data_IF_167532617951
#
_entry.id   IF_167532617951
#
_cell.length_a   1.000
_cell.length_b   1.000
_cell.length_c   1.000
_cell.angle_alpha   90.00
_cell.angle_beta   90.00
_cell.angle_gamma   90.00
#
_symmetry.space_group_name_H-M   'P 1'
#
loop_
_entity.id
_entity.type
_entity.pdbx_description
1 polymer ?
#
# COMPACT_ATOMS: atom_id res chain seq x y z
N UNK A 1 6.59 -2.81 20.50
CA UNK A 1 7.09 -2.16 19.43
C UNK A 1 5.59 -2.21 18.77
N UNK A 2 4.77 -1.32 17.69
CA UNK A 2 3.38 -0.77 17.43
C UNK A 2 3.15 -1.82 16.19
N UNK A 3 2.02 -1.84 15.83
CA UNK A 3 1.40 -2.65 14.81
C UNK A 3 2.17 -2.29 13.88
N UNK A 4 1.96 -0.59 13.45
CA UNK A 4 2.20 0.32 12.13
C UNK A 4 4.31 0.00 12.28
N UNK A 5 5.22 0.16 13.28
CA UNK A 5 5.96 -0.45 13.14
C UNK A 5 6.39 -1.77 12.84
N UNK A 6 5.40 -2.73 12.93
CA UNK A 6 5.54 -4.30 12.17
C UNK A 6 5.56 -3.98 10.78
N UNK A 7 4.18 -3.41 10.06
CA UNK A 7 3.90 -3.69 8.90
C UNK A 7 5.67 -3.12 8.26
N UNK A 8 5.88 -1.68 8.92
CA UNK A 8 6.98 -1.31 8.26
C UNK A 8 7.71 -2.24 8.14
N UNK A 9 9.08 -3.15 9.26
CA UNK A 9 9.75 -3.74 9.09
C UNK A 9 9.53 -4.77 8.12
N UNK A 10 8.02 -5.27 7.82
CA UNK A 10 7.85 -6.12 7.01
C UNK A 10 7.75 -5.88 5.51
N UNK A 11 7.24 -4.81 5.48
CA UNK A 11 7.60 -4.09 3.65
C UNK A 11 8.83 -3.82 3.17
N UNK A 12 9.34 -3.09 4.12
CA UNK A 12 11.15 -3.27 3.80
C UNK A 12 12.04 -4.44 3.79
N UNK A 13 11.31 -5.91 4.04
CA UNK A 13 12.03 -7.47 3.92
C UNK A 13 11.11 -7.19 2.87
N UNK A 14 10.21 -7.24 2.57
CA UNK A 14 9.34 -7.67 1.05
C UNK A 14 10.12 -6.78 -0.04
N UNK A 15 10.38 -5.49 0.18
CA UNK A 15 11.29 -4.69 -1.03
C UNK A 15 12.68 -5.52 -1.11
N UNK A 16 13.05 -5.80 0.29
CA UNK A 16 14.58 -6.37 -0.64
C UNK A 16 14.29 -7.43 -1.13
N UNK A 17 13.01 -8.46 -0.78
CA UNK A 17 12.70 -10.17 -1.61
C UNK A 17 12.59 -9.88 -2.99
N UNK A 18 11.31 -8.67 -3.40
CA UNK A 18 11.35 -8.22 -4.38
C UNK A 18 12.42 -7.90 -5.37
N UNK A 19 13.41 -7.42 -4.36
CA UNK A 19 14.28 -6.72 -5.60
C UNK A 19 15.61 -8.28 -6.26
N UNK A 20 15.78 -8.93 -5.26
CA UNK A 20 16.66 -10.26 -5.26
C UNK A 20 15.33 -11.08 -6.36
N UNK A 21 14.34 -11.23 -6.37
CA UNK A 21 13.60 -12.01 -6.89
C UNK A 21 13.69 -11.50 -8.73
N UNK A 22 13.62 -9.88 -8.63
CA UNK A 22 14.30 -9.60 -10.01
C UNK A 22 15.35 -9.51 -11.01
N UNK A 23 16.46 -9.80 -9.66
CA UNK A 23 17.71 -10.03 -10.26
C UNK A 23 17.83 -11.38 -10.35
N UNK A 24 17.55 -12.49 -9.54
CA UNK A 24 17.68 -13.37 -9.78
C UNK A 24 17.22 -14.63 -10.49
N UNK A 25 16.27 -14.10 -11.45
CA UNK A 25 14.63 -14.65 -11.85
C UNK A 25 13.99 -15.59 -10.95
N UNK A 26 14.07 -15.79 -9.76
CA UNK A 26 13.71 -16.53 -9.21
C UNK A 26 12.25 -16.11 -8.68
N UNK A 27 11.17 -16.74 -9.30
CA UNK A 27 10.12 -15.37 -9.32
C UNK A 27 8.83 -16.83 -8.55
N UNK A 28 9.12 -17.62 -7.85
CA UNK A 28 8.59 -18.80 -6.75
C UNK A 28 8.43 -18.71 -5.70
N UNK A 29 8.86 -16.80 -5.23
CA UNK A 29 8.90 -16.56 -4.41
C UNK A 29 7.96 -15.04 -4.07
N UNK A 30 7.25 -14.85 -5.71
CA UNK A 30 6.88 -13.54 -5.68
C UNK A 30 5.01 -14.37 -5.20
N UNK A 31 4.52 -15.53 -4.99
CA UNK A 31 3.51 -15.75 -4.15
C UNK A 31 3.57 -15.56 -3.04
N UNK A 32 4.74 -15.81 -2.04
CA UNK A 32 4.64 -15.48 -0.91
C UNK A 32 5.13 -13.61 -0.75
N UNK A 33 5.19 -12.97 -1.71
CA UNK A 33 5.02 -11.17 -1.59
C UNK A 33 3.81 -10.68 -1.47
N UNK A 34 2.81 -11.52 -2.52
CA UNK A 34 1.93 -10.98 -2.16
C UNK A 34 0.66 -11.44 -1.43
N UNK A 35 1.49 -12.94 -0.91
CA UNK A 35 0.28 -13.20 0.67
C UNK A 35 0.79 -12.22 2.05
N UNK A 36 2.05 -11.90 1.96
CA UNK A 36 2.45 -10.89 2.92
C UNK A 36 1.66 -9.58 2.69
N UNK A 37 1.80 -9.20 1.47
CA UNK A 37 1.11 -7.99 1.41
C UNK A 37 -0.55 -8.21 1.92
N UNK A 38 -1.13 -8.79 1.21
CA UNK A 38 -2.55 -9.43 1.87
C UNK A 38 -2.63 -9.03 3.08
N UNK A 39 -1.60 -10.22 4.00
CA UNK A 39 -1.86 -9.67 5.39
C UNK A 39 -1.48 -8.62 6.12
N UNK A 40 -0.62 -7.82 5.40
CA UNK A 40 -0.76 -6.22 5.52
C UNK A 40 -1.87 -5.78 5.60
N UNK A 41 -2.19 -5.61 4.77
CA UNK A 41 -3.54 -5.13 4.19
C UNK A 41 -4.77 -4.94 5.39
N UNK A 42 -5.23 -6.40 5.50
CA UNK A 42 -6.02 -7.11 6.51
C UNK A 42 -5.54 -6.55 7.78
N UNK A 43 -3.91 -6.17 7.90
CA UNK A 43 -3.41 -5.84 9.54
C UNK A 43 -3.99 -4.46 9.53
N UNK A 44 -3.46 -3.12 8.46
CA UNK A 44 -4.27 -2.21 8.10
C UNK A 44 -5.32 -2.14 8.46
N UNK A 45 -6.41 -2.87 7.95
CA UNK A 45 -7.94 -2.76 8.06
C UNK A 45 -8.58 -2.56 9.54
N UNK A 46 -7.82 -3.54 10.25
CA UNK A 46 -7.55 -3.48 11.99
C UNK A 46 -7.06 -2.53 12.46
N UNK A 47 -6.40 -1.89 12.20
CA UNK A 47 -5.69 -0.78 12.95
C UNK A 47 -6.33 0.71 13.63
N UNK A 48 -7.74 1.04 12.69
CA UNK A 48 -8.55 2.15 13.27
C UNK A 48 -8.61 2.09 15.06
N UNK A 49 -9.07 0.61 15.92
CA UNK A 49 -9.56 0.34 16.79
C UNK A 49 -8.44 0.61 17.93
N UNK A 50 -7.30 0.51 17.31
CA UNK A 50 -6.16 0.07 18.23
C UNK A 50 -5.09 1.73 17.96
N UNK A 51 -5.71 2.60 17.93
CA UNK A 51 -4.90 3.84 17.71
C UNK A 51 -5.78 4.91 19.08
N UNK A 52 -5.24 5.48 19.62
CA UNK A 52 -5.67 6.59 20.50
C UNK A 52 -5.30 8.03 19.39
N UNK A 53 -6.10 9.44 20.09
CA UNK A 53 -5.41 10.50 19.80
C UNK A 53 -4.04 10.85 20.21
N UNK A 54 -3.48 10.41 21.43
CA UNK A 54 -2.15 10.54 21.38
C UNK A 54 -0.89 10.09 20.90
N UNK A 55 -1.37 9.08 19.94
CA UNK A 55 -0.84 7.93 19.61
C UNK A 55 -0.91 8.61 18.09
N UNK A 56 -1.76 8.88 17.39
CA UNK A 56 -2.37 8.77 16.00
C UNK A 56 -1.53 10.08 15.30
N UNK A 57 -0.11 10.89 15.58
CA UNK A 57 0.50 11.58 14.71
C UNK A 57 1.63 10.98 14.59
N UNK A 58 1.83 9.86 15.66
CA UNK A 58 2.97 9.01 15.12
C UNK A 58 2.68 7.85 14.51
N UNK A 59 1.33 7.48 14.67
CA UNK A 59 0.73 6.17 13.71
C UNK A 59 1.04 6.57 12.32
N UNK A 60 0.15 7.72 12.11
CA UNK A 60 0.33 8.75 10.60
C UNK A 60 1.70 8.85 9.94
N UNK A 61 2.80 9.33 10.75
CA UNK A 61 4.08 9.26 10.42
C UNK A 61 4.68 8.40 10.09
N UNK A 62 4.63 6.87 10.71
CA UNK A 62 4.73 5.13 10.54
C UNK A 62 4.28 5.27 9.22
N UNK A 63 2.99 5.28 8.92
CA UNK A 63 1.93 5.11 7.77
C UNK A 63 2.94 5.76 6.93
N UNK A 64 3.18 6.85 6.48
CA UNK A 64 4.16 7.77 5.70
C UNK A 64 5.41 7.10 5.21
N UNK A 65 5.97 6.35 6.06
CA UNK A 65 7.48 5.58 5.67
C UNK A 65 6.66 4.21 5.01
N UNK A 66 5.73 3.57 5.25
CA UNK A 66 5.31 2.53 4.33
C UNK A 66 5.42 3.22 3.64
N UNK A 67 4.00 4.08 2.70
CA UNK A 67 3.98 4.24 1.63
C UNK A 67 5.10 4.95 0.71
N UNK A 68 6.30 5.25 1.36
CA UNK A 68 7.60 5.54 0.45
C UNK A 68 8.45 4.41 0.47
N UNK A 69 8.44 3.07 1.26
CA UNK A 69 8.65 1.93 1.20
C UNK A 69 7.77 0.99 0.00
N UNK A 70 6.59 1.43 -0.41
CA UNK A 70 5.42 0.89 -0.95
C UNK A 70 6.22 1.43 -2.35
N UNK A 71 6.33 2.52 -2.47
CA UNK A 71 6.63 3.64 -3.99
C UNK A 71 7.56 2.70 -4.44
N UNK A 72 9.08 2.94 -3.43
CA UNK A 72 10.24 1.78 -4.23
C UNK A 72 10.12 0.36 -4.40
N UNK A 73 9.09 -0.45 -4.17
CA UNK A 73 8.78 -1.40 -4.61
C UNK A 73 7.88 -1.12 -5.88
N UNK A 74 6.99 -0.19 -5.69
CA UNK A 74 6.31 0.00 -7.07
C UNK A 74 7.04 0.44 -8.23
N UNK A 75 7.73 1.06 -8.36
CA UNK A 75 8.94 1.42 -8.70
C UNK A 75 10.05 0.19 -9.51
N UNK A 76 10.36 -1.01 -8.67
CA UNK A 76 11.28 -2.39 -8.39
C UNK A 76 10.14 -2.94 -9.57
N UNK A 77 9.10 -2.96 -9.26
CA UNK A 77 8.05 -3.78 -9.78
C UNK A 77 7.93 -3.89 -11.28
N UNK A 78 7.94 -2.32 -11.60
CA UNK A 78 8.32 -1.45 -12.91
C UNK A 78 9.47 -1.62 -13.75
N UNK A 79 10.32 -1.89 -13.19
CA UNK A 79 11.63 -2.56 -13.74
C UNK A 79 11.79 -4.00 -13.96
N UNK A 80 11.33 -4.81 -13.16
CA UNK A 80 11.30 -6.09 -13.08
C UNK A 80 10.42 -6.17 -14.19
N UNK A 81 9.37 -5.62 -14.76
CA UNK A 81 8.48 -5.57 -15.51
C UNK A 81 8.89 -5.61 -17.28
N UNK A 82 9.78 -4.36 -17.03
CA UNK A 82 10.39 -3.95 -18.21
C UNK A 82 11.10 -4.64 -18.71
N UNK A 83 12.19 -5.46 -17.87
CA UNK A 83 13.45 -6.35 -17.96
C UNK A 83 12.56 -7.33 -18.54
N UNK A 84 11.44 -8.12 -18.11
CA UNK A 84 11.31 -9.75 -18.71
C UNK A 84 10.54 -8.74 -19.54
N UNK A 85 9.74 -8.51 -20.10
CA UNK A 85 9.29 -7.84 -21.54
C UNK A 85 10.13 -8.24 -22.39
N UNK A 86 11.40 -7.45 -22.22
CA UNK A 86 12.38 -7.30 -22.70
C UNK A 86 12.93 -8.50 -23.51
N UNK A 87 13.35 -9.30 -22.13
CA UNK A 87 13.70 -10.83 -22.24
C UNK A 87 13.02 -11.57 -22.94
N UNK A 88 11.27 -11.38 -22.77
CA UNK A 88 10.64 -12.27 -23.51
C UNK A 88 10.32 -12.04 -24.82
N UNK A 89 10.89 -10.90 -25.95
CA UNK A 89 10.91 -9.88 -26.72
C UNK A 89 12.45 -10.81 -27.48
N UNK A 90 13.44 -11.05 -26.88
CA UNK A 90 14.79 -11.25 -27.22
C UNK A 90 14.45 -13.17 -27.53
N UNK A 91 13.93 -13.73 -26.41
CA UNK A 91 13.67 -14.72 -26.83
C UNK A 91 13.00 -15.68 -27.60
N UNK A 92 11.95 -14.67 -27.88
CA UNK A 92 10.51 -15.51 -28.87
C UNK A 92 11.54 -14.39 -30.29
N UNK A 93 12.07 -13.69 -30.38
CA UNK A 93 11.78 -12.61 -31.84
C UNK A 93 10.69 -13.03 -32.75
N UNK A 94 11.26 -13.71 -34.10
CA UNK A 94 9.90 -13.88 -34.69
C UNK A 94 9.06 -15.25 -34.62
N UNK A 95 9.71 -16.20 -33.49
CA UNK A 95 8.66 -16.99 -33.23
C UNK A 95 7.29 -16.76 -32.19
N UNK A 96 7.21 -15.04 -31.98
CA UNK A 96 6.21 -14.82 -30.84
C UNK A 96 4.93 -14.78 -31.31
N UNK A 97 4.73 -14.64 -32.81
CA UNK A 97 3.46 -15.05 -33.08
C UNK A 97 3.16 -16.67 -33.11
N UNK A 98 3.92 -17.47 -33.48
CA UNK A 98 3.52 -18.57 -33.56
C UNK A 98 3.55 -19.24 -31.33
N UNK A 99 4.16 -18.80 -31.07
CA UNK A 99 4.25 -18.88 -29.31
C UNK A 99 3.28 -19.13 -29.10
N UNK A 100 2.08 -17.47 -29.24
CA UNK A 100 1.31 -17.04 -28.55
C UNK A 100 -0.17 -17.80 -29.19
N UNK A 101 -0.02 -18.37 -30.29
CA UNK A 101 -1.06 -19.23 -30.74
C UNK A 101 -0.74 -20.61 -30.41
N UNK A 102 0.03 -21.30 -30.09
CA UNK A 102 0.30 -22.26 -29.26
C UNK A 102 -0.34 -22.73 -27.71
N UNK A 103 -0.76 -23.45 -27.75
CA UNK A 103 -1.89 -23.84 -25.83
C UNK A 103 -0.49 -23.98 -25.16
N UNK A 104 -1.11 -23.28 -23.87
CA UNK A 104 -0.75 -23.67 -22.96
C UNK A 104 0.85 -24.72 -22.55
N UNK A 105 0.23 -25.81 -22.46
CA UNK A 105 1.77 -27.14 -22.78
C UNK A 105 2.10 -26.79 -23.79
N UNK A 106 1.93 -26.99 -24.95
CA UNK A 106 3.08 -26.37 -25.76
C UNK A 106 3.72 -25.27 -25.23
N UNK A 107 3.35 -24.49 -25.26
CA UNK A 107 4.06 -23.14 -24.80
C UNK A 107 5.26 -23.61 -23.68
N UNK A 108 4.95 -24.16 -22.57
CA UNK A 108 5.56 -24.68 -21.62
C UNK A 108 6.85 -25.97 -22.23
N UNK A 109 6.28 -25.85 -22.65
CA UNK A 109 7.45 -27.77 -23.16
C UNK A 109 8.18 -27.01 -24.30
N UNK A 110 8.12 -26.74 -25.36
CA UNK A 110 8.69 -26.22 -26.29
C UNK A 110 9.48 -24.54 -26.35
N UNK A 111 8.48 -23.38 -25.52
CA UNK A 111 9.22 -22.52 -24.80
C UNK A 111 9.59 -22.05 -24.29
N UNK A 112 9.88 -23.17 -22.91
CA UNK A 112 9.70 -22.77 -21.24
C UNK A 112 10.64 -21.79 -21.15
N UNK A 113 11.54 -21.50 -21.87
CA UNK A 113 12.14 -19.93 -20.98
C UNK A 113 11.40 -18.42 -21.72
N UNK A 114 10.78 -18.50 -22.35
CA UNK A 114 9.25 -17.60 -23.13
C UNK A 114 8.44 -17.41 -22.29
N UNK A 115 7.71 -18.93 -21.67
CA UNK A 115 6.65 -19.21 -20.69
C UNK A 115 6.96 -18.47 -19.42
N UNK A 116 7.96 -19.25 -18.81
CA UNK A 116 8.66 -18.20 -17.67
C UNK A 116 8.85 -16.88 -17.94
N UNK A 117 9.37 -16.31 -18.53
CA UNK A 117 8.92 -14.63 -18.52
C UNK A 117 7.52 -14.22 -18.94
N UNK A 118 6.78 -14.92 -19.14
CA UNK A 118 5.25 -14.54 -19.47
C UNK A 118 4.74 -14.64 -18.09
N UNK A 119 5.06 -15.59 -17.58
CA UNK A 119 4.57 -16.11 -15.83
C UNK A 119 4.87 -15.21 -14.88
N UNK A 120 6.47 -14.39 -15.12
CA UNK A 120 6.91 -13.18 -14.25
C UNK A 120 6.19 -12.33 -14.55
N UNK A 121 5.69 -11.62 -15.85
CA UNK A 121 5.18 -10.36 -15.97
C UNK A 121 3.83 -10.76 -15.82
N UNK A 122 3.01 -11.84 -15.49
CA UNK A 122 1.64 -11.88 -14.71
C UNK A 122 2.06 -11.80 -13.81
N UNK A 123 2.69 -12.24 -12.70
CA UNK A 123 2.76 -12.30 -11.33
C UNK A 123 3.79 -10.80 -10.52
N UNK A 124 4.21 -10.30 -11.83
CA UNK A 124 4.36 -8.35 -11.11
C UNK A 124 3.10 -7.73 -11.35
N UNK A 125 2.48 -8.20 -12.25
CA UNK A 125 1.16 -7.66 -12.47
C UNK A 125 0.07 -7.50 -11.20
N UNK A 126 0.58 -8.74 -10.71
CA UNK A 126 -0.55 -8.72 -9.64
C UNK A 126 -0.23 -8.38 -8.30
N UNK A 127 1.53 -7.96 -7.75
CA UNK A 127 2.16 -7.52 -6.86
C UNK A 127 1.71 -5.69 -7.12
N UNK A 128 1.75 -5.71 -8.44
CA UNK A 128 1.67 -3.86 -8.66
C UNK A 128 -0.30 -3.86 -7.87
N UNK A 129 -0.70 -4.91 -8.65
CA UNK A 129 -1.95 -4.49 -8.08
C UNK A 129 -2.55 -4.52 -6.31
N UNK A 130 -1.80 -5.07 -5.55
CA UNK A 130 -1.70 -5.45 -4.31
C UNK A 130 -0.98 -4.13 -3.49
N UNK A 131 0.30 -3.66 -4.27
CA UNK A 131 0.64 -2.37 -4.12
C UNK A 131 -0.15 -1.56 -3.83
N UNK A 132 -0.51 -1.00 -4.81
CA UNK A 132 -1.98 -0.35 -5.03
C UNK A 132 -2.37 -0.17 -4.25
N UNK A 133 -3.44 -1.09 -4.15
CA UNK A 133 -4.51 -1.53 -2.69
C UNK A 133 -4.22 -1.00 -1.65
N UNK A 134 -3.11 -1.56 -1.16
CA UNK A 134 -2.28 -1.49 0.31
C UNK A 134 -1.91 0.25 0.29
N UNK A 135 -1.11 1.03 -0.73
CA UNK A 135 -1.56 2.57 -0.70
C UNK A 135 -2.28 2.97 -0.70
N UNK A 136 -3.34 3.05 -1.19
CA UNK A 136 -4.83 3.46 -1.30
C UNK A 136 -5.23 3.31 0.12
N UNK A 137 -5.18 2.07 0.88
CA UNK A 137 -6.00 1.56 1.88
C UNK A 137 -4.91 2.68 3.16
N UNK A 138 -3.74 2.68 3.41
CA UNK A 138 -2.48 3.33 4.29
C UNK A 138 -3.13 5.09 4.00
N UNK A 139 -3.41 5.73 2.77
CA UNK A 139 -3.67 7.07 2.43
C UNK A 139 -5.17 7.32 2.98
N UNK A 140 -6.21 6.31 3.21
CA UNK A 140 -7.49 6.20 3.64
C UNK A 140 -7.52 5.95 5.19
N UNK A 141 -6.38 4.86 5.84
CA UNK A 141 -5.91 4.73 7.14
C UNK A 141 -5.63 6.05 7.72
N UNK A 142 -4.86 6.59 7.27
CA UNK A 142 -4.08 7.78 7.81
C UNK A 142 -5.23 9.49 7.84
N UNK A 143 -5.97 9.19 6.61
CA UNK A 143 -7.04 10.33 6.77
C UNK A 143 -8.04 10.13 8.11
N UNK A 144 -8.39 8.68 8.32
CA UNK A 144 -9.44 8.41 9.51
C UNK A 144 -8.88 8.78 10.80
N UNK A 145 -7.16 8.15 11.01
CA UNK A 145 -6.38 8.73 12.38
C UNK A 145 -6.28 10.16 12.20
N UNK A 146 -6.25 11.00 11.53
CA UNK A 146 -6.31 11.95 11.57
C UNK A 146 -7.58 13.01 12.04
N UNK A 147 -9.01 12.33 11.55
CA UNK A 147 -10.37 12.80 11.81
C UNK A 147 -10.47 12.58 13.52
N UNK A 148 -9.90 11.37 13.99
CA UNK A 148 -10.16 11.04 14.70
C UNK A 148 -9.14 11.46 16.08
N UNK A 149 -8.03 12.05 15.89
CA UNK A 149 -7.50 12.96 16.57
C UNK A 149 -8.12 13.97 16.95
N UNK A 150 -8.67 14.93 15.59
CA UNK A 150 -9.17 15.94 15.50
C UNK A 150 -10.39 15.86 16.75
N UNK A 151 -11.69 15.32 16.48
CA UNK A 151 -12.50 14.73 17.48
C UNK A 151 -12.36 14.59 18.76
N UNK A 152 -11.05 14.24 19.13
CA UNK A 152 -10.79 13.57 20.22
C UNK A 152 -10.22 15.40 21.52
N UNK A 153 -9.47 15.92 20.43
CA UNK A 153 -9.01 17.26 20.70
C UNK A 153 -10.03 18.13 21.06
N UNK A 154 -11.22 18.40 20.21
CA UNK A 154 -12.29 19.21 20.37
C UNK A 154 -12.83 19.49 21.22
N UNK A 155 -12.97 17.64 22.60
CA UNK A 155 -13.56 17.43 23.17
C UNK A 155 -12.85 18.20 24.88
N UNK A 156 -11.23 17.98 24.63
CA UNK A 156 -10.88 18.50 25.71
C UNK A 156 -10.46 20.04 25.70
N UNK A 157 -10.91 20.82 24.16
CA UNK A 157 -11.18 22.42 24.50
C UNK A 157 -12.35 22.99 24.84
N UNK A 158 -13.23 22.25 25.67
CA UNK A 158 -14.31 22.93 26.40
C UNK A 158 -13.66 24.58 26.76
N UNK A 159 -14.04 25.17 25.47
CA UNK A 159 -13.91 26.48 25.45
C UNK A 159 -14.76 26.87 26.99
N UNK A 160 -14.44 27.53 27.96
CA UNK A 160 -15.43 27.89 29.18
C UNK A 160 -16.42 28.87 28.08
N UNK A 161 -17.64 28.47 28.11
CA UNK A 161 -18.83 29.07 27.90
C UNK A 161 -18.83 30.62 29.15
N UNK A 162 -18.19 31.42 28.72
CA UNK A 162 -18.43 32.84 29.08
C UNK A 162 -19.66 33.30 28.56
N UNK A 163 -20.58 33.25 29.91
CA UNK A 163 -22.07 34.00 29.61
C UNK A 163 -22.81 34.77 29.01
N UNK A 164 -22.16 34.57 27.90
CA UNK A 164 -22.73 35.59 26.96
C UNK A 164 -24.21 35.49 26.68
N UNK A 165 -25.02 36.32 27.68
CA UNK A 165 -26.39 36.64 27.64
C UNK A 165 -27.18 37.34 28.44
N UNK A 166 -27.17 38.32 29.16
CA UNK A 166 -28.51 38.92 29.44
C UNK A 166 -28.48 40.42 30.02
N UNK A 167 -27.43 41.07 28.79
CA UNK A 167 -27.87 42.73 29.32
C UNK A 167 -29.83 43.16 28.29
N UNK A 168 -30.77 42.85 29.28
CA UNK A 168 -31.69 43.77 28.74
C UNK A 168 -32.26 44.81 29.40
N UNK A 169 -31.51 45.94 28.44
CA UNK A 169 -31.94 47.33 28.92
C UNK A 169 -33.10 47.61 27.48
N UNK A 170 -34.30 47.78 28.33
CA UNK A 170 -34.86 48.83 27.99
C UNK A 170 -35.64 49.90 29.22
N UNK A 171 -35.39 50.76 28.94
CA UNK A 171 -35.90 51.65 30.30
C UNK A 171 -37.41 52.09 30.11
N UNK A 172 -37.52 52.59 31.03
CA UNK A 172 -38.94 53.58 31.29
C UNK A 172 -39.01 54.54 32.74
N UNK A 173 -39.02 55.54 32.50
CA UNK A 173 -39.22 56.92 32.48
C UNK A 173 -39.99 57.27 34.31
N UNK A 174 -39.13 57.86 34.99
CA UNK A 174 -39.48 59.22 35.84
C UNK A 174 -40.79 59.70 35.98
N UNK A 175 -41.58 59.58 36.99
CA UNK A 175 -42.23 60.87 37.69
C UNK A 175 -43.18 59.86 38.84
#
# INVERSE_FOLDING_TARGET
MSHIQNMSMRLNQLSSQLTAAGQNGRLDEVGLIVSELSQIYTELQNLQAAVTPETSSSARQELVNCRIVLHGMMDAVQDIRTATAEQYRQVLGENKTVFEQLDEAAQQSEYSQAYQYRLAFKQMDEVSQHLHQLDGSMLDTGYQLERGAMAGDTLNGAVQSEDLTLGTDEGGAMM
#
